data_IF_986452012824
#
_entry.id   IF_986452012824
#
_cell.length_a   1.000
_cell.length_b   1.000
_cell.length_c   1.000
_cell.angle_alpha   90.00
_cell.angle_beta   90.00
_cell.angle_gamma   90.00
#
_symmetry.space_group_name_H-M   'P 1'
#
loop_
_entity.id
_entity.type
_entity.pdbx_description
1 polymer ?
#
# COMPACT_ATOMS: atom_id res chain seq x y z
N UNK A 1 -31.69 -9.03 -18.30
CA UNK A 1 -31.18 -10.20 -18.44
C UNK A 1 -30.91 -11.25 -19.35
N UNK A 2 -32.06 -11.56 -19.74
CA UNK A 2 -32.06 -12.40 -21.34
C UNK A 2 -30.69 -12.36 -22.03
N UNK A 3 -30.90 -11.06 -22.12
CA UNK A 3 -29.59 -10.46 -23.63
C UNK A 3 -27.84 -10.84 -22.61
N UNK A 4 -27.96 -10.69 -21.61
CA UNK A 4 -26.66 -10.89 -20.84
C UNK A 4 -26.80 -12.06 -20.59
N UNK A 5 -27.49 -12.65 -19.98
CA UNK A 5 -27.19 -14.57 -19.85
C UNK A 5 -26.97 -14.92 -21.66
N UNK A 6 -27.44 -14.59 -22.83
CA UNK A 6 -27.31 -14.85 -24.09
C UNK A 6 -25.77 -14.45 -24.33
N UNK A 7 -25.22 -13.37 -23.95
CA UNK A 7 -23.90 -13.40 -24.75
C UNK A 7 -23.06 -13.98 -23.88
N UNK A 8 -23.28 -13.91 -22.22
CA UNK A 8 -22.39 -14.52 -21.70
C UNK A 8 -22.05 -16.11 -21.83
N UNK A 9 -23.04 -16.43 -22.18
CA UNK A 9 -22.90 -17.75 -22.85
C UNK A 9 -22.13 -18.15 -23.87
N UNK A 10 -22.56 -17.17 -24.57
CA UNK A 10 -21.84 -17.10 -26.25
C UNK A 10 -20.51 -16.46 -25.80
N UNK A 11 -19.65 -15.83 -25.07
CA UNK A 11 -18.48 -15.53 -24.46
C UNK A 11 -18.04 -15.95 -23.70
N UNK A 12 -18.79 -17.33 -23.11
CA UNK A 12 -17.95 -17.75 -21.97
C UNK A 12 -16.65 -18.19 -21.14
N UNK A 13 -15.99 -18.22 -22.48
CA UNK A 13 -14.31 -18.60 -22.19
C UNK A 13 -13.86 -17.16 -21.84
N UNK A 14 -13.93 -15.80 -22.87
CA UNK A 14 -13.39 -14.78 -22.48
C UNK A 14 -13.94 -14.16 -21.26
N UNK A 15 -15.18 -14.24 -21.03
CA UNK A 15 -15.71 -14.19 -19.46
C UNK A 15 -14.96 -14.42 -18.75
N UNK A 16 -14.74 -15.81 -18.51
CA UNK A 16 -14.32 -16.92 -17.63
C UNK A 16 -12.50 -15.87 -17.34
N UNK A 17 -11.78 -16.23 -18.32
CA UNK A 17 -10.38 -15.72 -18.25
C UNK A 17 -10.60 -14.08 -17.74
N UNK A 18 -11.60 -13.37 -18.07
CA UNK A 18 -11.34 -12.00 -17.68
C UNK A 18 -11.82 -11.88 -16.03
N UNK A 19 -12.72 -12.94 -15.55
CA UNK A 19 -12.87 -13.00 -13.80
C UNK A 19 -11.68 -13.68 -12.96
N UNK A 20 -10.78 -14.20 -13.67
CA UNK A 20 -9.59 -14.75 -12.82
C UNK A 20 -8.86 -13.26 -13.08
N UNK A 21 -8.44 -12.69 -14.35
CA UNK A 21 -7.33 -11.88 -14.03
C UNK A 21 -7.95 -10.96 -13.31
N UNK A 22 -8.96 -10.07 -13.58
CA UNK A 22 -9.33 -9.35 -12.42
C UNK A 22 -9.41 -9.07 -11.32
N UNK A 23 -9.57 -10.62 -11.04
CA UNK A 23 -9.48 -11.01 -9.58
C UNK A 23 -8.05 -10.58 -8.92
N UNK A 24 -7.39 -11.00 -9.60
CA UNK A 24 -5.56 -10.84 -9.54
C UNK A 24 -5.33 -9.13 -9.15
N UNK A 25 -5.46 -8.71 -9.90
CA UNK A 25 -5.20 -7.22 -10.00
C UNK A 25 -6.20 -6.33 -9.06
N UNK A 26 -7.41 -7.10 -8.97
CA UNK A 26 -7.41 -5.97 -7.86
C UNK A 26 -7.27 -6.62 -6.10
N UNK A 27 -6.74 -7.69 -6.41
CA UNK A 27 -5.87 -8.09 -5.17
C UNK A 27 -4.66 -7.17 -5.51
N UNK A 28 -3.98 -7.16 -6.24
CA UNK A 28 -2.83 -6.15 -6.12
C UNK A 28 -2.32 -5.03 -6.22
N UNK A 29 -3.94 -4.27 -6.64
CA UNK A 29 -4.28 -2.83 -6.35
C UNK A 29 -4.47 -2.36 -5.20
N UNK A 30 -5.28 -3.60 -4.32
CA UNK A 30 -6.01 -3.13 -3.17
C UNK A 30 -4.30 -3.24 -2.39
N UNK A 31 -3.81 -4.19 -2.72
CA UNK A 31 -2.53 -4.11 -1.61
C UNK A 31 -1.71 -3.32 -1.76
N UNK A 32 -1.74 -2.64 -3.18
CA UNK A 32 -0.04 -1.44 -3.17
C UNK A 32 -0.78 -0.25 -2.25
N UNK A 33 -2.06 0.08 -2.58
CA UNK A 33 -2.95 1.17 -2.03
C UNK A 33 -2.96 1.15 -0.67
N UNK A 34 -3.16 0.06 -0.04
CA UNK A 34 -3.30 -0.20 1.24
C UNK A 34 -1.87 -0.31 2.16
N UNK A 35 -1.02 -0.68 1.11
CA UNK A 35 0.43 -0.13 1.92
C UNK A 35 1.05 1.13 2.06
N UNK A 36 0.63 1.60 0.92
CA UNK A 36 1.11 3.74 0.55
C UNK A 36 0.10 3.96 1.86
N UNK A 37 -0.84 3.60 1.84
CA UNK A 37 -1.61 4.42 2.83
C UNK A 37 -1.39 3.77 4.77
N UNK A 38 -0.68 2.60 4.88
CA UNK A 38 -0.37 2.42 5.80
C UNK A 38 1.03 3.24 5.94
N UNK A 39 2.02 3.24 5.22
CA UNK A 39 3.32 4.29 5.39
C UNK A 39 3.07 5.69 5.59
N UNK A 40 1.66 6.01 4.72
CA UNK A 40 1.62 7.46 5.52
C UNK A 40 0.83 7.59 6.79
N UNK A 41 0.19 6.54 7.14
CA UNK A 41 0.18 6.57 8.57
C UNK A 41 0.86 6.47 9.47
N UNK A 42 1.41 5.91 9.18
CA UNK A 42 3.10 5.37 10.11
C UNK A 42 3.81 6.81 9.93
N UNK A 43 4.32 7.49 8.96
CA UNK A 43 4.82 8.87 9.27
C UNK A 43 4.08 9.61 9.43
N UNK A 44 2.65 9.65 9.75
CA UNK A 44 2.07 11.22 10.21
C UNK A 44 2.83 12.13 10.91
N UNK A 45 3.53 11.85 11.87
CA UNK A 45 4.10 13.25 12.58
C UNK A 45 5.71 13.35 11.62
N UNK A 46 6.17 12.64 11.49
CA UNK A 46 7.43 13.21 10.45
C UNK A 46 7.06 14.11 9.13
N UNK A 47 8.40 14.64 8.59
CA UNK A 47 8.27 15.30 7.59
C UNK A 47 8.82 14.45 6.03
N UNK A 48 9.13 15.24 5.16
CA UNK A 48 9.91 14.41 4.15
C UNK A 48 11.17 14.83 4.40
N UNK A 49 11.53 15.66 5.32
CA UNK A 49 12.55 15.85 5.33
C UNK A 49 13.37 14.92 6.60
N UNK A 50 12.75 14.21 7.32
CA UNK A 50 13.27 13.86 8.62
C UNK A 50 14.13 12.68 8.33
N UNK A 51 15.24 12.13 8.94
CA UNK A 51 16.06 11.25 8.50
C UNK A 51 16.23 10.24 9.35
N UNK A 52 16.59 8.94 9.17
CA UNK A 52 17.09 7.85 10.20
C UNK A 52 18.09 7.56 10.45
N UNK A 53 18.21 7.51 11.66
CA UNK A 53 19.95 7.37 12.18
C UNK A 53 20.08 6.04 12.86
N UNK A 54 20.78 4.88 12.25
CA UNK A 54 20.67 3.87 12.59
C UNK A 54 22.29 3.77 13.66
N UNK A 55 22.13 3.41 14.47
CA UNK A 55 23.26 3.42 15.67
C UNK A 55 24.05 2.49 16.03
N UNK A 56 24.53 1.50 15.24
CA UNK A 56 25.50 0.33 14.34
C UNK A 56 26.25 -0.16 15.82
N UNK A 57 27.01 0.72 16.41
CA UNK A 57 27.71 0.64 17.84
C UNK A 57 27.31 1.98 18.87
N UNK A 58 26.92 1.78 19.78
CA UNK A 58 26.47 2.79 20.56
C UNK A 58 26.33 2.39 22.20
N UNK A 59 27.17 1.56 22.71
CA UNK A 59 27.58 1.02 23.47
C UNK A 59 27.31 1.67 25.24
N UNK A 60 27.97 2.85 25.32
CA UNK A 60 27.71 3.87 26.51
C UNK A 60 26.12 4.87 26.19
N UNK A 61 25.88 5.07 24.78
CA UNK A 61 24.61 5.92 24.35
C UNK A 61 23.67 6.03 24.75
N UNK A 62 23.03 6.80 25.41
CA UNK A 62 21.54 6.65 26.10
C UNK A 62 20.48 7.66 24.89
N UNK A 63 19.24 7.17 25.28
CA UNK A 63 18.45 8.47 24.48
C UNK A 63 18.31 9.54 25.21
N UNK A 64 18.67 9.21 26.01
CA UNK A 64 18.66 10.83 26.80
C UNK A 64 19.50 11.89 26.69
N UNK A 65 21.20 11.24 26.33
CA UNK A 65 22.05 11.88 25.87
C UNK A 65 21.78 12.82 24.21
N UNK A 66 20.76 11.47 23.55
CA UNK A 66 20.78 12.31 22.00
C UNK A 66 19.71 13.69 22.64
N UNK A 67 18.53 12.99 23.56
CA UNK A 67 17.20 14.32 23.89
C UNK A 67 18.00 15.60 24.03
N UNK A 68 19.41 15.45 25.06
CA UNK A 68 19.82 16.75 25.71
C UNK A 68 20.31 17.69 24.15
N UNK A 69 20.90 16.30 23.50
CA UNK A 69 21.97 17.81 22.09
C UNK A 69 20.69 18.28 21.57
N UNK A 70 19.64 17.69 21.38
CA UNK A 70 18.64 18.39 20.59
C UNK A 70 17.77 19.10 21.60
N UNK A 71 17.38 19.42 22.97
CA UNK A 71 17.16 20.28 23.48
C UNK A 71 16.84 21.74 23.01
N UNK A 72 18.06 22.09 22.51
CA UNK A 72 17.65 23.54 22.02
C UNK A 72 16.55 23.87 20.42
N UNK A 73 16.24 22.79 19.81
CA UNK A 73 16.04 22.54 18.64
C UNK A 73 14.50 22.10 18.64
N UNK A 74 13.36 22.55 17.70
CA UNK A 74 12.43 22.08 17.55
C UNK A 74 12.33 20.36 17.05
N UNK A 75 12.39 19.57 17.62
CA UNK A 75 12.77 18.37 17.04
C UNK A 75 11.60 17.15 17.42
N UNK A 76 11.21 15.96 16.26
CA UNK A 76 10.48 14.65 16.52
C UNK A 76 11.48 13.46 16.58
N UNK A 77 11.44 13.12 17.66
CA UNK A 77 12.16 11.64 17.49
C UNK A 77 11.40 10.41 17.37
N UNK A 78 11.22 9.56 16.61
CA UNK A 78 10.32 8.38 17.01
C UNK A 78 11.49 7.05 16.25
N UNK A 79 11.37 6.23 17.44
CA UNK A 79 12.22 4.86 17.31
C UNK A 79 11.77 3.87 17.97
N UNK A 80 11.99 2.45 17.86
CA UNK A 80 11.73 0.92 18.05
C UNK A 80 12.68 1.47 19.77
N UNK A 81 11.74 1.35 21.01
CA UNK A 81 12.20 0.97 22.47
C UNK A 81 12.34 -0.20 22.36
N UNK A 82 12.13 -1.35 21.91
CA UNK A 82 11.95 -3.09 22.40
C UNK A 82 11.66 -3.70 20.92
N UNK A 83 12.37 -4.77 21.06
CA UNK A 83 12.29 -5.89 20.13
C UNK A 83 11.97 -6.91 20.56
N UNK A 84 12.16 -7.42 22.12
CA UNK A 84 11.69 -7.93 22.59
C UNK A 84 10.55 -7.68 24.10
N UNK A 85 9.37 -7.96 23.77
CA UNK A 85 7.99 -7.55 24.96
C UNK A 85 7.29 -8.56 25.21
N UNK A 86 6.75 -8.39 26.26
CA UNK A 86 5.58 -9.47 26.72
C UNK A 86 4.46 -10.13 25.71
N UNK A 87 4.47 -8.91 24.95
CA UNK A 87 3.35 -9.26 23.78
C UNK A 87 4.04 -9.71 22.43
N UNK A 88 4.05 -11.09 22.50
CA UNK A 88 4.45 -11.95 21.23
C UNK A 88 4.36 -10.83 19.96
N UNK A 89 4.95 -10.38 18.92
CA UNK A 89 4.72 -9.44 17.58
C UNK A 89 4.23 -8.27 17.55
N UNK A 90 4.33 -7.02 19.02
CA UNK A 90 3.93 -6.14 19.12
C UNK A 90 5.11 -5.30 19.05
N UNK A 91 5.21 -4.30 17.92
CA UNK A 91 6.21 -3.31 17.97
C UNK A 91 5.86 -2.01 19.41
N UNK A 92 7.04 -1.82 20.01
CA UNK A 92 6.87 -0.81 20.80
C UNK A 92 8.04 0.50 20.33
N UNK A 93 7.21 1.22 20.11
CA UNK A 93 7.86 2.70 19.57
C UNK A 93 7.72 3.82 20.51
N UNK A 94 8.84 4.50 20.96
CA UNK A 94 8.91 5.83 21.41
C UNK A 94 9.08 6.91 20.99
N UNK A 95 7.97 7.93 21.15
CA UNK A 95 8.04 9.12 20.49
C UNK A 95 8.33 10.18 22.08
N UNK A 96 8.58 11.13 21.09
CA UNK A 96 9.28 12.45 21.69
C UNK A 96 9.44 13.52 20.75
N UNK A 97 8.74 14.69 21.39
CA UNK A 97 8.71 16.17 20.87
C UNK A 97 8.74 16.99 21.78
N UNK A 98 9.23 18.31 21.56
CA UNK A 98 9.72 19.14 22.39
C UNK A 98 9.11 20.38 22.28
N UNK A 99 8.06 20.78 21.32
CA UNK A 99 6.84 21.58 20.98
C UNK A 99 5.65 21.42 20.39
N UNK A 100 4.84 21.92 20.32
CA UNK A 100 3.36 21.70 20.18
C UNK A 100 3.23 21.56 18.63
N UNK A 101 3.03 20.41 18.51
CA UNK A 101 2.86 19.21 17.31
C UNK A 101 1.75 19.50 16.82
N UNK A 102 1.13 20.15 15.28
CA UNK A 102 0.23 20.76 14.85
C UNK A 102 -0.34 19.12 13.63
N UNK A 103 0.23 17.96 13.71
CA UNK A 103 0.51 17.00 13.01
C UNK A 103 -0.16 16.08 14.05
N UNK A 104 -0.87 15.12 13.88
CA UNK A 104 -1.34 13.86 15.08
C UNK A 104 -1.42 12.59 14.05
N UNK A 105 -1.32 11.49 14.91
CA UNK A 105 -1.94 10.14 14.46
C UNK A 105 -3.24 10.29 14.28
N UNK A 106 -4.16 9.63 13.44
CA UNK A 106 -5.50 9.01 13.58
C UNK A 106 -5.79 8.03 14.48
N UNK A 107 -6.62 8.90 15.45
CA UNK A 107 -6.64 8.31 16.96
C UNK A 107 -8.33 8.21 16.32
N UNK A 108 -8.58 6.76 17.40
CA UNK A 108 -10.25 6.14 17.57
C UNK A 108 -10.60 6.65 18.73
N UNK A 109 -10.34 6.47 19.61
CA UNK A 109 -10.80 7.18 20.95
C UNK A 109 -9.26 7.98 21.34
N UNK A 110 -9.48 8.79 22.40
CA UNK A 110 -8.94 9.47 23.63
C UNK A 110 -8.46 10.55 22.71
N UNK A 111 -6.93 11.22 23.20
CA UNK A 111 -5.94 12.37 22.65
C UNK A 111 -4.64 11.85 22.26
N UNK A 112 -3.94 12.55 21.72
CA UNK A 112 -2.24 12.44 21.55
C UNK A 112 -1.54 12.77 23.03
N UNK A 113 -0.41 12.62 22.88
CA UNK A 113 0.38 12.96 24.27
C UNK A 113 0.18 14.69 24.09
N UNK A 114 0.22 14.96 25.56
CA UNK A 114 0.95 16.52 25.78
C UNK A 114 1.96 16.55 25.82
N UNK A 115 2.54 17.98 25.52
CA UNK A 115 3.97 18.44 25.61
C UNK A 115 4.41 17.88 27.42
N UNK A 116 3.51 18.20 27.97
CA UNK A 116 3.94 18.17 29.36
C UNK A 116 4.21 16.85 29.64
N UNK A 117 3.63 16.12 29.42
CA UNK A 117 3.45 14.32 29.43
C UNK A 117 4.65 14.02 28.77
N UNK A 118 5.33 14.35 27.96
CA UNK A 118 6.67 14.48 27.39
C UNK A 118 7.94 14.90 28.02
N UNK A 119 7.48 16.19 28.19
CA UNK A 119 8.84 16.38 28.76
C UNK A 119 8.66 16.15 30.77
N UNK A 120 8.01 15.67 31.28
CA UNK A 120 8.17 15.33 32.34
C UNK A 120 8.49 14.21 32.59
N UNK A 121 8.08 13.32 31.75
CA UNK A 121 8.49 11.60 30.80
C UNK A 121 7.58 10.93 31.40
N UNK A 122 6.19 11.28 31.88
CA UNK A 122 5.14 10.34 32.33
C UNK A 122 4.92 9.48 31.27
N UNK A 123 4.35 8.23 32.17
CA UNK A 123 4.67 6.79 31.85
C UNK A 123 2.86 6.77 31.12
N UNK A 124 3.24 7.26 29.69
CA UNK A 124 1.77 7.42 29.17
C UNK A 124 1.72 6.78 27.93
N UNK A 125 0.77 5.88 27.23
CA UNK A 125 1.22 5.32 25.75
C UNK A 125 -0.50 5.33 24.86
N UNK A 126 -0.06 5.66 23.65
CA UNK A 126 -1.09 5.37 22.69
C UNK A 126 -1.25 3.66 22.60
N UNK A 127 -2.35 3.23 22.08
CA UNK A 127 -2.30 1.79 21.97
C UNK A 127 -3.13 1.37 20.47
N UNK A 128 -2.31 0.61 19.63
CA UNK A 128 -2.84 0.15 18.37
C UNK A 128 -4.27 -0.51 18.27
N UNK A 129 -5.05 -0.05 17.47
CA UNK A 129 -6.30 -0.32 17.81
C UNK A 129 -6.91 -2.14 17.89
N UNK A 130 -5.86 -2.73 17.15
CA UNK A 130 -6.02 -4.83 17.52
C UNK A 130 -5.57 -4.87 18.96
N UNK A 131 -5.33 -4.19 19.57
CA UNK A 131 -4.10 -4.52 21.01
C UNK A 131 -4.96 -3.40 22.38
N UNK A 132 -6.48 -3.21 21.84
CA UNK A 132 -7.60 -2.69 22.65
C UNK A 132 -7.59 -3.74 23.68
N UNK A 133 -7.92 -5.28 23.38
CA UNK A 133 -8.34 -6.23 24.31
C UNK A 133 -7.01 -6.24 24.83
N UNK A 134 -6.04 -6.16 24.86
CA UNK A 134 -4.86 -6.16 26.13
C UNK A 134 -4.88 -4.57 26.87
N UNK A 135 -5.40 -3.98 26.94
CA UNK A 135 -5.75 -2.82 28.00
C UNK A 135 -6.56 -3.34 29.23
N UNK A 136 -5.86 -3.12 30.44
CA UNK A 136 -6.99 -3.25 31.50
C UNK A 136 -6.48 -2.07 32.44
N UNK A 137 -7.51 -1.57 33.08
CA UNK A 137 -7.78 -0.61 33.62
C UNK A 137 -7.48 1.17 33.12
N UNK A 138 -7.66 1.03 31.54
CA UNK A 138 -7.15 1.97 30.92
C UNK A 138 -5.11 2.23 30.91
N UNK A 139 -4.66 0.70 31.30
CA UNK A 139 -3.20 0.81 31.36
C UNK A 139 -3.01 -0.25 31.00
N UNK A 140 -1.81 -0.36 30.16
CA UNK A 140 -1.13 -1.32 29.40
C UNK A 140 0.21 -1.65 29.90
N UNK A 141 0.80 -3.17 30.44
CA UNK A 141 1.99 -3.29 31.00
C UNK A 141 3.35 -3.49 30.20
N UNK A 142 4.21 -2.79 30.37
CA UNK A 142 5.24 -2.77 29.11
C UNK A 142 6.30 -3.68 29.83
N UNK A 143 6.93 -4.49 29.83
CA UNK A 143 8.63 -4.72 30.66
C UNK A 143 8.46 -4.76 32.25
N UNK A 144 6.98 -5.22 32.78
CA UNK A 144 6.61 -4.71 34.51
C UNK A 144 6.74 -3.74 34.80
N UNK A 145 6.29 -2.54 33.60
CA UNK A 145 6.36 -1.11 34.26
C UNK A 145 4.33 -1.07 33.55
N UNK A 146 3.51 0.03 33.93
CA UNK A 146 2.44 0.47 33.90
C UNK A 146 2.17 1.40 33.26
N UNK A 147 1.73 1.71 31.89
CA UNK A 147 1.52 3.15 30.81
C UNK A 147 0.12 3.31 31.19
N UNK A 148 -0.23 4.68 30.99
CA UNK A 148 -1.62 4.70 31.63
C UNK A 148 -1.65 5.04 29.72
N UNK A 149 -3.07 4.28 29.35
CA UNK A 149 -3.82 4.54 27.95
C UNK A 149 -4.45 5.65 27.86
N UNK A 150 -3.64 7.15 26.44
CA UNK A 150 -5.02 8.14 26.93
C UNK A 150 -4.75 8.38 25.63
N UNK A 151 -5.28 7.37 24.60
CA UNK A 151 -5.57 7.12 22.77
C UNK A 151 -5.39 5.91 22.63
N UNK A 152 -6.35 5.28 21.51
CA UNK A 152 -6.05 4.21 20.14
C UNK A 152 -6.20 4.53 19.27
N UNK A 153 -4.86 3.91 18.50
CA UNK A 153 -4.79 4.09 17.65
C UNK A 153 -5.04 3.61 16.23
N UNK A 154 -5.07 4.01 14.86
CA UNK A 154 -5.87 3.67 14.14
C UNK A 154 -7.58 3.49 13.79
N UNK A 155 -7.84 2.66 13.05
CA UNK A 155 -9.18 1.47 13.43
C UNK A 155 -8.81 0.13 12.78
N UNK A 156 -10.41 -0.27 12.16
CA UNK A 156 -10.33 -1.72 11.61
C UNK A 156 -9.36 -1.59 10.42
N UNK A 157 -8.94 -0.88 9.90
CA UNK A 157 -8.59 -1.04 8.43
C UNK A 157 -7.36 -0.63 8.21
N UNK A 158 -6.46 0.01 9.35
CA UNK A 158 -5.13 0.30 9.62
C UNK A 158 -4.70 -0.82 10.23
N UNK A 159 -3.78 -1.38 9.22
CA UNK A 159 -2.52 -2.57 9.35
C UNK A 159 -1.42 -1.70 9.94
N UNK A 160 -1.11 -0.54 9.71
CA UNK A 160 -0.02 0.01 9.83
C UNK A 160 0.43 0.12 11.31
N UNK A 161 -0.28 1.23 12.33
CA UNK A 161 -0.35 1.50 13.69
C UNK A 161 -1.40 0.53 14.22
N UNK A 162 -2.37 -0.42 13.98
CA UNK A 162 -3.22 -1.39 14.47
C UNK A 162 -2.24 -2.29 15.74
N UNK A 163 -0.91 -2.54 15.23
CA UNK A 163 -0.51 -3.96 16.02
C UNK A 163 0.76 -3.24 16.94
N UNK A 164 0.77 -1.85 16.85
CA UNK A 164 2.36 -1.04 18.16
C UNK A 164 1.41 -0.49 18.90
N UNK A 165 2.35 -0.51 19.88
CA UNK A 165 2.11 0.54 21.06
C UNK A 165 3.17 1.78 21.16
N UNK A 166 2.97 2.92 21.01
CA UNK A 166 3.58 4.29 21.02
C UNK A 166 3.67 4.78 22.60
N UNK A 167 4.85 5.28 22.80
CA UNK A 167 5.32 5.47 24.62
C UNK A 167 5.73 6.55 24.45
N UNK A 168 5.87 7.86 25.32
CA UNK A 168 6.39 8.45 25.85
C UNK A 168 8.30 8.38 25.57
N UNK A 169 8.81 8.22 24.88
CA UNK A 169 10.40 8.45 24.29
C UNK A 169 11.01 8.50 25.62
N UNK A 170 10.71 9.35 26.77
CA UNK A 170 11.38 10.27 27.67
C UNK A 170 11.02 9.14 29.31
N UNK A 171 10.02 8.65 28.92
CA UNK A 171 9.29 7.70 30.45
C UNK A 171 10.33 6.53 30.52
N UNK A 172 11.33 6.39 29.94
CA UNK A 172 12.50 5.04 29.86
C UNK A 172 13.67 5.17 29.36
N UNK A 173 14.95 5.17 29.95
CA UNK A 173 15.91 5.45 29.39
C UNK A 173 16.89 4.23 28.89
N UNK A 174 17.17 4.50 27.67
CA UNK A 174 17.53 2.78 26.64
C UNK A 174 18.60 3.15 26.11
N UNK A 175 19.39 1.78 25.99
CA UNK A 175 20.61 2.01 25.28
C UNK A 175 20.35 2.32 23.26
N UNK A 176 20.72 3.12 23.12
CA UNK A 176 20.88 3.48 21.53
C UNK A 176 21.58 2.22 20.52
N UNK A 177 22.58 1.00 21.58
CA UNK A 177 23.12 0.58 20.55
C UNK A 177 22.25 -0.23 19.82
N UNK A 178 22.57 -1.01 18.01
CA UNK A 178 21.94 -1.54 17.56
C UNK A 178 20.64 -0.79 17.19
N UNK A 179 20.04 0.30 17.53
CA UNK A 179 18.83 0.92 17.29
C UNK A 179 18.66 1.94 16.39
N UNK A 180 17.32 2.12 15.26
CA UNK A 180 17.01 3.47 14.55
C UNK A 180 16.44 4.22 15.33
N UNK A 181 16.66 5.01 15.43
CA UNK A 181 16.25 6.50 15.62
C UNK A 181 15.67 7.02 14.27
N UNK A 182 14.55 7.90 13.83
CA UNK A 182 14.31 8.90 13.04
C UNK A 182 14.26 9.96 13.51
N UNK A 183 14.44 11.26 13.40
CA UNK A 183 14.76 12.34 13.35
C UNK A 183 14.33 13.21 12.53
N UNK A 184 13.02 14.35 13.16
CA UNK A 184 12.63 15.65 12.07
C UNK A 184 12.59 16.68 13.06
N UNK A 185 13.42 17.83 12.07
CA UNK A 185 13.79 19.28 12.46
C UNK A 185 12.37 20.02 11.76
N UNK A 186 12.12 21.00 12.68
CA UNK A 186 10.87 21.73 11.98
C UNK A 186 11.97 22.89 11.53
N UNK A 187 12.79 23.53 12.41
CA UNK A 187 13.51 24.62 12.18
C UNK A 187 14.99 24.33 11.62
N UNK A 188 15.13 23.82 10.53
CA UNK A 188 16.27 23.71 9.62
C UNK A 188 16.43 22.64 8.93
N UNK A 189 18.12 22.25 8.64
CA UNK A 189 17.99 21.40 7.94
C UNK A 189 18.06 20.01 8.78
N UNK A 190 17.37 18.98 8.64
CA UNK A 190 17.54 17.60 9.61
C UNK A 190 18.97 16.67 9.29
N UNK A 191 18.92 17.04 8.10
CA UNK A 191 20.86 16.25 7.87
C UNK A 191 21.65 16.92 8.28
N UNK A 192 21.82 18.58 8.41
CA UNK A 192 22.51 19.10 8.95
C UNK A 192 22.80 18.57 10.44
N UNK A 193 21.19 18.44 11.16
CA UNK A 193 21.82 18.18 12.51
C UNK A 193 22.05 16.75 12.55
N UNK A 194 21.80 16.23 12.11
CA UNK A 194 22.28 14.64 12.66
C UNK A 194 23.79 14.39 11.94
N UNK A 195 24.73 15.33 11.31
CA UNK A 195 25.47 15.45 11.25
C UNK A 195 26.26 15.49 12.83
N UNK A 196 25.82 16.97 13.34
CA UNK A 196 26.12 17.30 14.55
C UNK A 196 25.93 16.53 15.47
N UNK A 197 24.58 15.50 15.27
CA UNK A 197 24.69 14.71 16.42
C UNK A 197 25.69 13.58 16.25
N UNK A 198 25.88 13.32 15.03
CA UNK A 198 26.72 12.34 15.01
C UNK A 198 28.56 13.22 15.71
N UNK A 199 29.05 14.34 14.97
CA UNK A 199 30.25 14.89 15.73
C UNK A 199 30.45 15.43 16.92
N UNK A 200 29.29 15.15 17.84
CA UNK A 200 29.10 15.50 19.17
C UNK A 200 29.40 14.06 19.91
N UNK A 201 28.58 13.55 19.63
CA UNK A 201 27.99 12.14 20.20
C UNK A 201 29.76 11.21 20.01
N UNK A 202 30.37 11.62 18.83
CA UNK A 202 31.63 10.47 18.66
C UNK A 202 32.67 11.30 18.70
N UNK A 203 32.62 12.24 20.13
CA UNK A 203 34.08 12.85 20.73
C UNK A 203 34.78 11.77 21.38
N UNK A 204 34.69 10.51 21.52
CA UNK A 204 35.02 9.19 22.19
C UNK A 204 35.41 7.90 21.33
N UNK A 205 34.87 8.23 19.55
CA UNK A 205 34.98 7.03 18.98
C UNK A 205 34.19 5.88 19.04
N UNK A 206 32.78 5.77 20.02
CA UNK A 206 32.51 4.93 20.42
C UNK A 206 31.07 4.70 19.73
N UNK A 207 30.93 5.70 18.72
CA UNK A 207 29.27 5.52 18.03
C UNK A 207 30.19 5.22 16.45
N UNK A 208 29.14 4.32 16.09
CA UNK A 208 29.15 4.09 14.57
C UNK A 208 27.58 4.64 13.98
N UNK A 209 27.32 5.47 13.06
CA UNK A 209 26.17 5.72 12.77
C UNK A 209 25.61 5.70 11.12
N UNK A 210 24.68 4.77 10.52
CA UNK A 210 24.31 5.51 9.57
C UNK A 210 23.13 6.53 9.44
N UNK A 211 23.28 7.12 8.78
CA UNK A 211 22.35 8.33 8.21
C UNK A 211 21.73 7.72 6.85
N UNK A 212 20.11 7.42 6.52
CA UNK A 212 19.38 7.10 5.62
C UNK A 212 18.51 8.12 5.53
N UNK A 213 17.81 8.25 4.45
CA UNK A 213 16.31 8.84 4.45
C UNK A 213 15.47 7.64 4.75
N UNK A 214 14.18 8.34 6.13
CA UNK A 214 13.37 7.54 6.03
C UNK A 214 12.66 7.06 5.11
N UNK A 215 11.52 6.17 4.79
CA UNK A 215 10.90 5.47 3.75
C UNK A 215 9.95 6.37 3.23
N UNK A 216 10.23 7.43 2.95
CA UNK A 216 9.16 8.48 1.97
C UNK A 216 8.68 7.95 0.78
N UNK A 217 9.45 7.32 -0.21
CA UNK A 217 9.53 6.08 -1.22
C UNK A 217 9.04 4.53 -0.99
N UNK A 218 7.79 4.15 -0.32
CA UNK A 218 7.82 3.05 -0.54
C UNK A 218 7.97 2.05 -1.38
N UNK A 219 8.44 2.46 -2.62
CA UNK A 219 8.73 1.54 -3.77
C UNK A 219 10.14 1.33 -4.00
N UNK A 220 11.29 2.22 -3.33
CA UNK A 220 12.37 1.74 -3.23
C UNK A 220 12.78 0.41 -1.91
N UNK A 221 12.32 0.55 -1.10
CA UNK A 221 12.15 -0.76 -0.08
C UNK A 221 11.60 -1.61 -0.38
N UNK A 222 10.39 -1.59 -0.70
CA UNK A 222 9.39 -2.76 -1.08
C UNK A 222 10.57 -3.16 -2.81
N UNK A 223 11.12 -3.05 -3.17
CA UNK A 223 12.10 -3.56 -4.35
C UNK A 223 12.65 -4.42 -3.93
N UNK A 224 14.03 -3.48 -3.02
CA UNK A 224 15.11 -4.06 -1.87
C UNK A 224 14.51 -4.98 -1.13
N UNK A 225 13.79 -5.23 -0.35
CA UNK A 225 13.15 -5.88 0.07
C UNK A 225 12.80 -7.56 -0.17
N UNK A 226 11.34 -7.25 -1.23
CA UNK A 226 10.99 -8.24 -1.75
C UNK A 226 11.14 -8.59 -3.68
N UNK A 227 12.62 -8.49 -3.95
CA UNK A 227 12.96 -8.19 -5.30
C UNK A 227 11.97 -9.70 -5.89
N UNK A 228 12.54 -10.90 -4.86
CA UNK A 228 11.57 -12.24 -5.40
C UNK A 228 10.54 -11.67 -5.66
N UNK A 229 9.03 -11.48 -5.03
CA UNK A 229 7.88 -11.52 -5.03
C UNK A 229 7.64 -10.46 -6.03
N UNK A 230 8.15 -9.56 -6.09
CA UNK A 230 8.24 -8.34 -7.51
C UNK A 230 8.43 -9.19 -8.75
N UNK A 231 10.05 -9.55 -9.02
CA UNK A 231 10.14 -10.67 -9.96
C UNK A 231 8.56 -11.89 -10.34
N UNK A 232 8.30 -12.78 -9.36
CA UNK A 232 6.90 -13.34 -9.48
C UNK A 232 5.67 -12.38 -9.77
N UNK A 233 5.62 -11.21 -9.24
CA UNK A 233 4.66 -10.03 -10.07
C UNK A 233 4.40 -9.88 -11.00
N UNK A 234 5.62 -9.53 -11.65
CA UNK A 234 5.83 -9.22 -12.95
C UNK A 234 5.84 -10.29 -13.90
N UNK A 235 6.52 -11.53 -14.23
CA UNK A 235 5.76 -12.95 -14.17
C UNK A 235 4.62 -13.33 -14.65
N UNK A 236 3.97 -12.78 -13.81
CA UNK A 236 2.49 -13.05 -13.42
C UNK A 236 1.52 -12.39 -13.94
N UNK A 237 2.08 -11.05 -14.23
CA UNK A 237 1.63 -9.90 -15.04
C UNK A 237 1.63 -10.23 -16.49
N UNK A 238 3.01 -10.86 -16.79
CA UNK A 238 3.19 -11.22 -17.94
C UNK A 238 2.32 -12.01 -18.73
N UNK A 239 2.16 -13.02 -18.41
CA UNK A 239 1.60 -14.31 -18.36
C UNK A 239 0.49 -14.05 -18.65
N UNK A 240 -0.29 -13.48 -17.51
CA UNK A 240 -2.00 -12.79 -17.41
C UNK A 240 -1.65 -12.04 -19.35
N UNK A 241 -1.16 -11.17 -19.33
CA UNK A 241 -1.36 -10.07 -20.34
C UNK A 241 -1.10 -10.72 -21.63
N UNK A 242 -0.24 -11.86 -21.71
CA UNK A 242 -0.11 -13.12 -23.28
C UNK A 242 -1.12 -13.89 -23.00
N UNK A 243 -1.94 -14.22 -22.02
CA UNK A 243 -3.68 -15.08 -21.82
C UNK A 243 -3.99 -13.91 -22.37
N UNK A 244 -4.60 -12.70 -22.05
CA UNK A 244 -5.51 -11.66 -22.68
C UNK A 244 -5.15 -11.80 -24.49
N UNK A 245 -3.94 -11.55 -24.53
CA UNK A 245 -3.93 -11.33 -26.64
C UNK A 245 -4.12 -12.08 -26.69
N UNK A 246 -3.97 -13.65 -26.32
CA UNK A 246 -4.36 -15.15 -27.01
C UNK A 246 -5.61 -15.75 -26.83
N UNK A 247 -6.53 -15.48 -26.01
CA UNK A 247 -7.94 -15.41 -25.59
C UNK A 247 -8.85 -14.08 -26.68
N UNK A 248 -8.37 -13.43 -27.13
CA UNK A 248 -8.79 -12.14 -27.38
C UNK A 248 -8.45 -11.90 -29.06
N UNK A 249 -7.60 -12.90 -29.11
CA UNK A 249 -6.92 -13.50 -30.97
C UNK A 249 -8.27 -14.50 -31.10
N UNK A 250 -8.10 -15.50 -30.25
CA UNK A 250 -9.44 -16.66 -30.67
C UNK A 250 -11.12 -16.32 -30.59
N UNK A 251 -11.17 -15.32 -29.77
CA UNK A 251 -12.46 -14.42 -29.98
C UNK A 251 -13.02 -14.06 -31.11
N UNK A 252 -11.34 -13.28 -31.62
CA UNK A 252 -11.82 -12.53 -32.46
C UNK A 252 -11.83 -13.36 -33.93
N UNK A 253 -11.01 -14.23 -33.95
CA UNK A 253 -11.04 -15.32 -34.83
C UNK A 253 -12.68 -16.23 -35.27
N UNK A 254 -12.86 -16.82 -34.11
CA UNK A 254 -14.86 -17.25 -34.31
C UNK A 254 -15.83 -15.71 -34.50
N UNK A 255 -15.68 -14.20 -34.00
CA UNK A 255 -16.46 -13.64 -34.74
C UNK A 255 -16.31 -13.33 -36.17
N UNK A 256 -15.26 -13.69 -37.01
CA UNK A 256 -14.94 -13.36 -38.14
C UNK A 256 -16.33 -13.73 -39.41
N UNK A 257 -16.75 -14.66 -39.08
CA UNK A 257 -17.70 -15.14 -40.03
C UNK A 257 -18.70 -13.78 -39.84
N UNK A 258 -19.20 -13.47 -38.85
CA UNK A 258 -20.23 -12.35 -38.58
C UNK A 258 -20.00 -11.67 -38.92
N UNK A 259 -18.76 -10.91 -39.05
CA UNK A 259 -17.95 -9.80 -39.04
C UNK A 259 -18.19 -9.76 -40.35
N UNK A 260 -17.88 -10.69 -41.66
CA UNK A 260 -17.73 -10.84 -42.93
C UNK A 260 -19.11 -11.22 -43.63
N UNK A 261 -20.20 -11.38 -42.86
CA UNK A 261 -21.79 -11.30 -43.36
C UNK A 261 -22.21 -9.89 -42.78
N UNK A 262 -21.72 -9.64 -41.46
CA UNK A 262 -21.77 -7.97 -41.54
C UNK A 262 -21.67 -6.94 -42.74
N UNK A 263 -19.95 -6.92 -43.05
CA UNK A 263 -19.89 -6.24 -44.45
C UNK A 263 -20.29 -6.69 -45.42
N UNK A 264 -20.67 -8.30 -45.87
CA UNK A 264 -21.75 -8.34 -47.09
C UNK A 264 -22.96 -7.45 -47.30
N UNK A 265 -23.42 -7.41 -45.96
CA UNK A 265 -25.26 -6.70 -46.01
C UNK A 265 -24.83 -4.81 -46.26
N UNK A 266 -23.55 -4.52 -46.05
CA UNK A 266 -23.20 -3.11 -46.56
C UNK A 266 -23.35 -2.45 -45.09
N UNK A 267 -22.90 -3.26 -44.19
CA UNK A 267 -22.42 -2.33 -43.02
C UNK A 267 -21.15 -1.64 -42.90
N UNK A 268 -20.81 -0.49 -42.48
CA UNK A 268 -19.87 0.36 -42.23
C UNK A 268 -18.95 -0.08 -41.46
N UNK A 269 -17.20 -0.22 -42.24
CA UNK A 269 -16.46 -0.91 -41.40
C UNK A 269 -16.03 -0.18 -39.41
N UNK A 270 -16.99 0.93 -39.71
CA UNK A 270 -16.58 1.77 -37.89
C UNK A 270 -17.95 1.29 -37.06
N UNK A 271 -18.81 0.82 -38.09
CA UNK A 271 -20.29 0.39 -37.18
C UNK A 271 -20.28 -0.60 -36.71
N UNK A 272 -19.40 -1.85 -37.14
CA UNK A 272 -18.56 -3.06 -37.25
C UNK A 272 -18.03 -2.95 -36.06
N UNK A 273 -16.95 -2.12 -36.18
CA UNK A 273 -15.78 -2.08 -35.19
C UNK A 273 -16.18 -1.91 -34.06
N UNK A 274 -17.45 -0.43 -33.67
CA UNK A 274 -17.97 0.07 -32.69
C UNK A 274 -19.12 -1.11 -31.84
N UNK A 275 -19.50 -2.02 -32.55
CA UNK A 275 -20.27 -2.91 -32.35
C UNK A 275 -20.08 -4.07 -31.16
N UNK A 276 -18.49 -4.68 -32.24
CA UNK A 276 -17.57 -5.41 -31.59
C UNK A 276 -17.15 -4.80 -30.12
N UNK A 277 -16.81 -3.43 -30.28
CA UNK A 277 -15.92 -3.15 -28.91
C UNK A 277 -17.21 -2.64 -28.05
N UNK A 278 -18.38 -2.95 -28.29
CA UNK A 278 -19.66 -2.57 -27.49
C UNK A 278 -19.87 -3.77 -26.14
N UNK A 279 -19.67 -4.81 -27.72
CA UNK A 279 -20.12 -6.46 -27.23
C UNK A 279 -18.78 -6.57 -26.11
N UNK A 280 -17.81 -6.60 -26.62
CA UNK A 280 -16.19 -6.69 -25.91
C UNK A 280 -15.96 -6.15 -24.20
N UNK A 281 -16.44 -5.02 -24.42
CA UNK A 281 -16.54 -3.96 -23.38
C UNK A 281 -17.56 -4.14 -22.16
N UNK A 282 -18.61 -4.95 -22.52
CA UNK A 282 -19.93 -5.27 -21.72
C UNK A 282 -19.45 -6.79 -20.99
N UNK A 283 -18.63 -8.33 -21.73
CA UNK A 283 -18.21 -8.69 -21.03
C UNK A 283 -17.05 -8.58 -19.96
N UNK A 284 -16.05 -7.31 -20.31
CA UNK A 284 -15.43 -7.09 -19.35
C UNK A 284 -15.91 -6.11 -18.39
N UNK A 285 -17.14 -5.20 -18.49
CA UNK A 285 -17.74 -4.43 -17.15
C UNK A 285 -18.36 -5.54 -16.76
N UNK A 286 -18.99 -6.85 -17.02
CA UNK A 286 -19.66 -7.86 -16.02
C UNK A 286 -18.70 -8.50 -15.27
N UNK A 287 -17.35 -8.92 -16.01
CA UNK A 287 -16.21 -9.46 -15.04
C UNK A 287 -15.85 -9.06 -14.03
N UNK A 288 -15.32 -7.98 -14.58
CA UNK A 288 -15.16 -6.91 -13.15
C UNK A 288 -16.13 -6.79 -11.72
N UNK A 289 -17.63 -6.66 -12.03
CA UNK A 289 -18.44 -7.15 -11.07
C UNK A 289 -18.32 -7.73 -10.18
N UNK A 290 -18.33 -9.18 -11.04
CA UNK A 290 -18.08 -10.74 -10.47
C UNK A 290 -16.65 -10.63 -10.10
N UNK A 291 -15.76 -10.28 -10.39
CA UNK A 291 -14.47 -9.97 -9.48
C UNK A 291 -14.48 -9.22 -8.07
N UNK A 292 -14.97 -8.24 -8.06
CA UNK A 292 -15.02 -7.78 -6.82
C UNK A 292 -16.29 -8.29 -5.56
N UNK A 293 -17.10 -9.18 -6.39
CA UNK A 293 -17.98 -9.57 -5.55
C UNK A 293 -17.54 -11.17 -5.04
N UNK A 294 -16.69 -11.89 -6.36
CA UNK A 294 -15.70 -13.02 -5.18
C UNK A 294 -14.69 -12.29 -4.20
N UNK A 295 -14.01 -11.55 -4.48
CA UNK A 295 -12.86 -10.39 -3.69
C UNK A 295 -13.69 -10.32 -2.09
N UNK A 296 -14.86 -10.12 -2.54
CA UNK A 296 -15.58 -9.53 -1.04
C UNK A 296 -16.44 -10.69 -0.28
N UNK A 297 -16.58 -11.83 -1.32
CA UNK A 297 -17.02 -13.21 -0.52
C UNK A 297 -15.18 -13.68 0.50
N UNK A 298 -13.92 -13.59 -0.02
CA UNK A 298 -12.97 -14.12 -0.17
C UNK A 298 -12.48 -12.64 1.87
N UNK A 299 -13.44 -12.49 2.22
CA UNK A 299 -13.46 -11.48 3.02
C UNK A 299 -12.31 -9.96 2.98
N UNK A 300 -12.15 -9.84 1.33
CA UNK A 300 -11.25 -8.54 1.69
C UNK A 300 -12.18 -7.15 1.71
N UNK A 301 -13.24 -6.83 1.42
CA UNK A 301 -14.36 -6.06 1.33
C UNK A 301 -14.04 -5.28 2.92
N UNK A 302 -14.26 -6.38 4.08
CA UNK A 302 -15.05 -5.55 5.52
C UNK A 302 -12.99 -5.16 5.96
N UNK A 303 -12.14 -5.47 5.66
CA UNK A 303 -11.07 -5.09 5.87
C UNK A 303 -10.64 -3.89 5.58
N UNK A 304 -11.24 -3.31 4.17
CA UNK A 304 -10.57 -2.27 3.29
C UNK A 304 -11.38 -1.00 3.54
N UNK A 305 -10.65 0.40 3.32
CA UNK A 305 -11.22 1.31 3.49
C UNK A 305 -12.49 1.33 2.27
N UNK A 306 -13.22 2.00 2.28
CA UNK A 306 -14.07 2.42 0.67
C UNK A 306 -13.27 3.32 -0.07
N UNK A 307 -12.57 4.01 0.29
CA UNK A 307 -11.77 5.11 -0.33
C UNK A 307 -10.66 4.46 -1.20
N UNK A 308 -9.97 3.59 -0.84
CA UNK A 308 -9.71 2.34 -1.65
C UNK A 308 -9.95 1.67 -2.62
N UNK A 309 -11.40 0.96 -2.21
CA UNK A 309 -11.66 -0.23 -3.23
C UNK A 309 -12.59 1.19 -4.41
N UNK A 310 -12.83 2.42 -4.22
CA UNK A 310 -12.77 2.87 -5.02
C UNK A 310 -11.94 3.68 -6.13
N UNK A 311 -10.88 4.07 -5.52
CA UNK A 311 -9.21 4.10 -6.05
C UNK A 311 -9.07 3.15 -7.05
N UNK A 312 -9.25 1.72 -6.08
CA UNK A 312 -8.91 0.10 -7.03
C UNK A 312 -9.99 0.30 -8.07
N UNK A 313 -11.27 0.06 -8.12
CA UNK A 313 -12.61 0.35 -9.12
C UNK A 313 -11.68 0.74 -10.25
N UNK A 314 -11.97 2.60 -10.22
CA UNK A 314 -10.84 3.41 -11.28
C UNK A 314 -9.95 2.58 -11.62
N UNK A 315 -8.41 2.68 -10.83
CA UNK A 315 -7.64 1.87 -11.70
C UNK A 315 -8.04 0.54 -12.90
N UNK A 316 -8.26 -0.47 -12.39
CA UNK A 316 -9.22 -1.49 -12.89
C UNK A 316 -9.95 -1.30 -14.11
N UNK A 317 -10.93 -0.43 -14.38
CA UNK A 317 -11.43 0.07 -15.31
C UNK A 317 -10.61 0.75 -16.39
N UNK A 318 -9.69 1.46 -15.68
CA UNK A 318 -8.81 2.10 -17.18
C UNK A 318 -7.71 1.32 -17.55
N UNK A 319 -7.23 -0.05 -17.02
CA UNK A 319 -6.40 -0.91 -17.46
C UNK A 319 -7.07 -1.60 -18.35
N UNK A 320 -8.10 -2.18 -17.96
CA UNK A 320 -9.08 -2.65 -18.81
C UNK A 320 -9.41 -2.23 -20.42
N UNK A 321 -10.04 -0.82 -20.08
CA UNK A 321 -10.27 -0.21 -21.20
C UNK A 321 -8.86 0.13 -22.37
N UNK A 322 -7.51 0.08 -21.85
CA UNK A 322 -6.39 -0.10 -22.14
C UNK A 322 -6.40 -1.03 -23.02
N UNK A 323 -6.50 -2.33 -22.00
CA UNK A 323 -6.10 -3.71 -22.22
C UNK A 323 -7.08 -3.75 -24.22
N UNK A 324 -8.07 -3.08 -23.64
CA UNK A 324 -9.67 -3.46 -24.90
C UNK A 324 -8.85 -3.32 -26.18
N UNK A 325 -8.72 -1.57 -26.19
CA UNK A 325 -8.14 -1.24 -26.72
C UNK A 325 -6.74 -2.01 -27.91
N UNK A 326 -6.10 -2.33 -27.05
CA UNK A 326 -4.73 -2.85 -27.75
C UNK A 326 -4.93 -4.06 -28.18
N UNK A 327 -5.88 -4.92 -27.84
CA UNK A 327 -6.52 -6.47 -28.13
C UNK A 327 -7.03 -6.35 -29.44
N UNK A 328 -7.85 -5.43 -29.51
CA UNK A 328 -9.27 -5.19 -30.79
C UNK A 328 -8.77 -4.38 -32.13
N UNK A 329 -7.87 -3.68 -31.61
CA UNK A 329 -7.31 -2.50 -32.84
C UNK A 329 -6.35 -3.46 -33.98
N UNK A 330 -5.23 -4.12 -33.56
CA UNK A 330 -4.75 -4.52 -34.34
C UNK A 330 -5.68 -5.97 -35.15
N UNK A 331 -6.61 -6.56 -34.11
CA UNK A 331 -7.76 -7.92 -35.18
C UNK A 331 -8.11 -7.26 -36.46
N UNK A 332 -8.76 -5.86 -35.69
CA UNK A 332 -9.90 -5.45 -36.60
C UNK A 332 -8.95 -4.63 -37.95
N UNK A 333 -7.82 -4.25 -37.43
CA UNK A 333 -6.96 -3.65 -38.95
C UNK A 333 -6.69 -4.89 -39.70
N UNK A 334 -6.81 -5.74 -38.95
CA UNK A 334 -6.26 -7.37 -39.78
C UNK A 334 -7.30 -7.68 -40.84
N UNK A 335 -8.89 -7.48 -39.85
CA UNK A 335 -9.84 -7.99 -40.88
C UNK A 335 -10.47 -7.00 -41.83
N UNK A 336 -9.89 -5.68 -41.92
CA UNK A 336 -10.36 -4.73 -42.81
C UNK A 336 -9.57 -4.61 -43.48
N UNK A 337 -8.39 -5.94 -44.05
CA UNK A 337 -7.17 -6.07 -44.92
C UNK A 337 -7.67 -7.25 -45.66
N UNK A 338 -8.36 -8.26 -44.98
CA UNK A 338 -8.57 -9.01 -45.68
C UNK A 338 -9.93 -9.46 -46.66
N UNK A 339 -10.07 -10.10 -47.74
CA UNK A 339 -10.90 -9.99 -48.77
C UNK A 339 -12.36 -10.78 -48.46
N UNK A 340 -13.44 -9.90 -48.51
CA UNK A 340 -14.17 -10.92 -47.81
C UNK A 340 -14.72 -12.13 -48.27
N UNK A 341 -14.68 -12.68 -49.78
CA UNK A 341 -14.32 -13.96 -50.26
C UNK A 341 -13.52 -15.47 -49.96
N UNK A 342 -12.51 -14.82 -49.15
CA UNK A 342 -11.42 -15.65 -48.58
C UNK A 342 -11.68 -16.10 -47.23
N UNK A 343 -12.30 -15.00 -46.81
CA UNK A 343 -13.27 -15.45 -45.10
C UNK A 343 -14.13 -16.41 -45.05
N UNK A 344 -14.97 -16.19 -46.27
CA UNK A 344 -16.35 -16.68 -46.29
C UNK A 344 -15.86 -18.35 -46.81
N UNK A 345 -14.44 -18.46 -47.79
CA UNK A 345 -14.49 -19.74 -48.29
C UNK A 345 -13.64 -20.24 -47.13
N UNK A 346 -12.86 -20.18 -46.40
CA UNK A 346 -12.17 -20.69 -45.48
C UNK A 346 -13.08 -21.45 -44.09
N UNK A 347 -14.41 -20.92 -44.37
CA UNK A 347 -14.97 -21.50 -42.85
C UNK A 347 -16.43 -22.55 -43.75
N UNK A 348 -16.99 -22.91 -44.70
CA UNK A 348 -18.28 -23.52 -45.44
C UNK A 348 -16.94 -25.03 -46.02
#
# INVERSE_FOLDING_TARGET
>A
MKKLKKLIKKYWVLFSTFILINVFFISVIINILSFEQDIKTKNSLISKDAKIILFETAEDIKINNLINTLKDKNVVLEGKVLINNDYKATEIIGVYYNYNIDKTYPLTEGRMFTLEEIKRGERVALVGYKLKDNIQDQKVKIQNQEYKVVGILGNKSTKGLGDSIYINMNSQDFNLNRKSITIDVLDGSTAYTAKKIYEQLNERNKVIMEISEPIVEPLNEAISSNSIYLIMGLLASMSLISTVINISSYWIEKEKVIIGIKSLVGESKSSIFLNLFIEYEFVIIASIIIAYLIFGICGGLNSINLLIALKSLLIITLINVIVSITCIIPSVIKISKMNINSIIKENI
#
